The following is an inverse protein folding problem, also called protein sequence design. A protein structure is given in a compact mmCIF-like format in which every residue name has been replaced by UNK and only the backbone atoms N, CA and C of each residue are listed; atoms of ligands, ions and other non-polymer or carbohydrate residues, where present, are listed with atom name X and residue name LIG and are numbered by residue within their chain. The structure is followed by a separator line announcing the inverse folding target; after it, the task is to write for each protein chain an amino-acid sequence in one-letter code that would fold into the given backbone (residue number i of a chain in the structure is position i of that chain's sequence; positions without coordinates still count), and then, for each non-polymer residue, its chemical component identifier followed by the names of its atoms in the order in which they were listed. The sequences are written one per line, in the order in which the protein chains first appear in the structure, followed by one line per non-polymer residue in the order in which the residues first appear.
data_IF_088002663830
#
_entry.id   IF_088002663830
#
_cell.length_a   1.000
_cell.length_b   1.000
_cell.length_c   1.000
_cell.angle_alpha   90.00
_cell.angle_beta   90.00
_cell.angle_gamma   90.00
#
_symmetry.space_group_name_H-M   'P 1'
#
loop_
_entity.id
_entity.type
_entity.pdbx_description
1 polymer ?
#
# COMPACT_ATOMS: atom_id res chain seq x y z
N UNK A 1 -21.45 -2.46 0.18
CA UNK A 1 -20.33 -2.66 0.24
C UNK A 1 -20.03 -4.31 -0.12
N UNK A 2 -20.73 -4.98 -0.22
CA UNK A 2 -20.77 -6.51 -0.99
C UNK A 2 -20.36 -6.72 -1.80
N UNK A 3 -20.53 -5.51 -3.12
CA UNK A 3 -20.78 -5.57 -4.52
C UNK A 3 -19.12 -5.02 -4.61
N UNK A 4 -18.73 -4.53 -3.74
CA UNK A 4 -17.10 -3.65 -3.69
C UNK A 4 -15.79 -4.89 -3.39
N UNK A 5 -16.50 -5.27 -2.01
CA UNK A 5 -15.53 -5.97 -1.06
C UNK A 5 -15.71 -8.08 -1.02
N UNK A 6 -16.83 -8.07 -1.48
CA UNK A 6 -17.27 -9.28 -1.49
C UNK A 6 -17.87 -10.03 0.08
N UNK A 7 -17.33 -11.15 0.48
CA UNK A 7 -17.09 -11.88 1.69
C UNK A 7 -15.50 -12.10 1.97
N UNK A 8 -15.04 -10.87 1.76
CA UNK A 8 -13.20 -10.62 2.21
C UNK A 8 -12.96 -10.29 3.65
N UNK A 9 -11.87 -9.99 4.15
CA UNK A 9 -11.30 -9.72 5.09
C UNK A 9 -12.01 -8.68 5.36
N UNK A 10 -12.37 -7.79 4.77
CA UNK A 10 -12.92 -6.35 4.77
C UNK A 10 -14.17 -6.45 5.10
N UNK A 11 -15.27 -7.26 4.61
CA UNK A 11 -16.50 -7.72 4.57
C UNK A 11 -17.05 -8.65 5.58
N UNK A 12 -16.29 -9.39 6.07
CA UNK A 12 -16.91 -10.45 6.53
C UNK A 12 -16.45 -10.34 8.47
N UNK A 13 -17.55 -11.10 9.46
CA UNK A 13 -17.20 -11.58 10.48
C UNK A 13 -17.10 -12.49 10.97
N UNK A 14 -16.82 -12.49 12.47
CA UNK A 14 -16.96 -13.70 13.58
C UNK A 14 -15.51 -14.85 13.29
N UNK A 15 -15.70 -15.84 13.26
CA UNK A 15 -14.79 -16.94 12.62
C UNK A 15 -14.45 -16.78 11.20
N UNK A 16 -14.92 -16.68 10.49
CA UNK A 16 -14.54 -16.30 8.92
C UNK A 16 -13.54 -14.88 8.64
N UNK A 17 -13.86 -14.22 9.69
CA UNK A 17 -13.07 -12.54 9.52
C UNK A 17 -11.86 -13.43 10.39
N UNK A 18 -11.68 -14.39 11.37
CA UNK A 18 -10.58 -14.95 12.06
C UNK A 18 -9.44 -15.54 11.64
N UNK A 19 -10.26 -16.42 11.01
CA UNK A 19 -9.27 -17.38 9.63
C UNK A 19 -8.68 -16.67 8.53
N UNK A 20 -9.62 -15.67 7.83
CA UNK A 20 -9.10 -14.98 6.56
C UNK A 20 -8.03 -13.97 7.46
N UNK A 21 -8.08 -12.99 8.58
CA UNK A 21 -6.83 -12.41 9.16
C UNK A 21 -5.79 -13.23 9.74
N UNK A 22 -6.11 -14.23 9.95
CA UNK A 22 -4.57 -15.05 10.27
C UNK A 22 -4.06 -15.92 9.16
N UNK A 23 -4.93 -16.33 7.76
CA UNK A 23 -4.17 -16.42 6.53
C UNK A 23 -3.52 -14.84 5.43
N UNK A 24 -4.19 -13.95 6.47
CA UNK A 24 -3.47 -12.72 5.52
C UNK A 24 -2.24 -12.11 6.16
N UNK A 25 -2.52 -12.51 7.90
CA UNK A 25 -1.33 -12.16 8.52
C UNK A 25 0.17 -12.94 8.16
N UNK A 26 -0.04 -14.34 8.38
CA UNK A 26 1.00 -15.08 7.56
C UNK A 26 1.71 -14.93 6.06
N UNK A 27 0.90 -14.39 5.04
CA UNK A 27 1.28 -13.84 3.78
C UNK A 27 1.76 -12.50 4.14
N UNK A 28 1.39 -11.37 4.49
CA UNK A 28 2.29 -9.96 4.71
C UNK A 28 3.17 -10.65 5.67
N UNK A 29 3.96 -11.64 6.45
CA UNK A 29 4.72 -11.95 7.33
C UNK A 29 5.95 -13.32 6.43
N UNK A 30 5.48 -13.11 5.00
CA UNK A 30 6.39 -13.95 4.32
C UNK A 30 7.38 -12.98 3.83
N UNK A 31 8.63 -14.12 3.25
CA UNK A 31 9.80 -13.12 3.11
C UNK A 31 9.71 -13.07 1.90
N UNK A 32 8.92 -13.50 0.70
CA UNK A 32 8.75 -13.26 -0.09
C UNK A 32 7.90 -11.94 -0.54
N UNK A 33 6.74 -11.73 0.22
CA UNK A 33 6.08 -11.10 0.05
C UNK A 33 6.45 -9.25 0.71
N UNK A 34 7.26 -9.60 1.86
CA UNK A 34 8.16 -8.40 2.50
C UNK A 34 9.39 -8.04 1.30
N UNK A 35 9.95 -8.71 0.68
CA UNK A 35 10.76 -8.33 -0.62
C UNK A 35 10.02 -7.81 -2.13
N UNK A 36 9.56 -8.18 -2.06
CA UNK A 36 8.49 -7.74 -3.53
C UNK A 36 8.03 -6.33 -3.13
N UNK A 37 7.29 -6.10 -1.82
CA UNK A 37 7.07 -4.92 -0.87
C UNK A 37 8.20 -3.69 -0.52
N UNK A 38 9.27 -4.26 -0.58
CA UNK A 38 10.38 -3.89 -0.32
C UNK A 38 11.18 -3.25 -1.64
N UNK A 39 10.85 -4.10 -3.05
CA UNK A 39 11.39 -3.56 -4.11
C UNK A 39 10.55 -2.38 -4.84
N UNK A 40 9.04 -2.56 -4.43
CA UNK A 40 8.01 -1.42 -4.78
C UNK A 40 7.81 -0.15 -4.49
N UNK A 41 8.07 -0.36 -2.79
CA UNK A 41 8.12 0.94 -2.42
C UNK A 41 9.64 1.78 -2.55
N UNK A 42 10.56 0.87 -2.46
CA UNK A 42 12.08 1.89 -3.22
C UNK A 42 11.86 2.28 -4.45
N UNK A 43 10.99 1.79 -5.64
CA UNK A 43 10.92 2.50 -6.66
C UNK A 43 9.95 3.67 -6.70
N UNK A 44 9.31 3.68 -5.61
CA UNK A 44 8.20 4.82 -5.74
C UNK A 44 8.70 5.92 -4.66
N UNK A 45 9.42 5.51 -4.04
CA UNK A 45 10.27 6.56 -3.20
C UNK A 45 11.32 6.99 -4.11
N UNK A 46 11.85 6.48 -4.90
CA UNK A 46 12.57 7.16 -5.92
C UNK A 46 12.14 8.44 -6.72
N UNK A 47 11.21 7.29 -7.58
CA UNK A 47 9.86 8.30 -8.34
C UNK A 47 9.34 9.86 -7.95
N UNK A 48 8.89 9.63 -6.24
CA UNK A 48 8.55 10.67 -5.37
C UNK A 48 9.83 11.90 -5.47
N UNK A 49 10.80 11.35 -5.26
CA UNK A 49 12.12 11.84 -4.13
C UNK A 49 12.66 12.55 -5.80
N UNK A 50 12.31 12.30 -7.05
CA UNK A 50 13.02 12.96 -8.04
C UNK A 50 11.44 13.85 -8.40
N UNK A 51 10.69 13.36 -8.28
CA UNK A 51 9.25 14.78 -8.46
C UNK A 51 9.40 16.05 -7.51
N UNK A 52 9.81 15.56 -5.95
CA UNK A 52 9.78 16.67 -5.06
C UNK A 52 11.21 17.48 -5.29
N UNK A 53 12.73 16.84 -5.74
CA UNK A 53 13.82 17.45 -6.47
C UNK A 53 13.55 18.44 -7.29
N UNK A 54 12.44 17.84 -8.69
CA UNK A 54 12.00 19.06 -9.56
C UNK A 54 11.15 20.14 -9.01
N UNK A 55 10.08 19.83 -7.99
CA UNK A 55 9.38 21.21 -7.85
C UNK A 55 10.35 22.02 -6.96
N UNK A 56 11.14 21.63 -6.16
CA UNK A 56 12.10 22.40 -5.34
C UNK A 56 12.89 22.61 -5.93
N UNK A 57 13.58 22.52 -7.34
CA UNK A 57 14.36 23.43 -7.92
C UNK A 57 13.69 25.22 -8.52
N UNK A 58 12.25 24.14 -9.07
CA UNK A 58 11.54 25.42 -9.75
C UNK A 58 10.59 26.55 -8.29
N UNK A 59 10.69 26.06 -7.50
CA UNK A 59 10.09 26.66 -5.87
C UNK A 59 8.82 26.41 -5.97
N UNK A 60 7.80 25.35 -6.58
CA UNK A 60 6.99 24.93 -6.49
C UNK A 60 6.32 24.40 -5.51
N UNK A 61 5.03 24.84 -5.45
CA UNK A 61 4.48 24.12 -4.26
C UNK A 61 3.24 22.93 -4.45
N UNK A 62 3.70 22.10 -3.32
CA UNK A 62 3.24 20.69 -3.83
C UNK A 62 2.55 20.21 -3.04
N UNK A 63 1.28 19.65 -3.55
CA UNK A 63 0.24 18.63 -2.24
C UNK A 63 0.49 17.59 -2.02
N UNK A 64 1.19 17.15 -0.53
CA UNK A 64 1.62 15.72 -1.00
C UNK A 64 0.91 14.53 -1.16
N UNK A 65 -0.43 14.98 -0.64
CA UNK A 65 -1.70 13.79 -0.58
C UNK A 65 -2.14 13.40 -2.36
N UNK A 66 -2.09 14.41 -3.04
CA UNK A 66 -2.36 14.05 -4.48
C UNK A 66 -0.94 13.09 -5.13
N UNK A 67 0.26 14.16 -4.81
CA UNK A 67 1.41 13.84 -5.04
C UNK A 67 2.07 11.80 -4.79
N UNK A 68 1.27 11.38 -4.23
CA UNK A 68 1.75 10.24 -4.06
C UNK A 68 0.26 9.05 -3.96
N UNK A 69 -0.66 9.55 -4.89
CA UNK A 69 -2.02 9.37 -5.35
C UNK A 69 -1.61 8.60 -6.00
#
# INVERSE_FOLDING_TARGET
MEVLLGDGIFNSDGEQWRKQRKTASFEFASKSLRDFSTSVFREYSIKLSSILSQASFHSQEVDMQVITS
#
